data_IF_455013671430
#
_entry.id   IF_455013671430
#
_cell.length_a   1.000
_cell.length_b   1.000
_cell.length_c   1.000
_cell.angle_alpha   90.00
_cell.angle_beta   90.00
_cell.angle_gamma   90.00
#
_symmetry.space_group_name_H-M   'P 1'
#
loop_
_entity.id
_entity.type
_entity.pdbx_description
1 polymer ?
#
# COMPACT_ATOMS: atom_id res chain seq x y z
N UNK A 1 -8.37 -2.29 24.42
CA UNK A 1 -7.15 -1.97 23.52
C UNK A 1 -6.22 -0.98 24.29
N UNK A 2 -4.71 -1.53 24.25
CA UNK A 2 -3.34 -0.34 24.12
C UNK A 2 -3.20 0.10 23.15
N UNK A 3 -3.29 1.54 22.55
CA UNK A 3 -2.97 2.14 21.39
C UNK A 3 -1.24 1.84 20.94
N UNK A 4 -1.07 1.41 19.86
CA UNK A 4 0.58 1.01 19.68
C UNK A 4 1.50 2.65 20.16
N UNK A 5 0.78 3.55 19.76
CA UNK A 5 1.53 4.98 20.02
C UNK A 5 2.04 5.01 21.22
N UNK A 6 1.22 4.67 22.13
CA UNK A 6 1.24 4.49 23.90
C UNK A 6 2.50 3.59 24.62
N UNK A 7 2.67 2.29 23.89
CA UNK A 7 3.86 1.24 23.93
C UNK A 7 5.62 2.08 23.81
N UNK A 8 6.04 1.38 24.55
CA UNK A 8 7.46 1.71 24.58
C UNK A 8 7.88 0.82 25.61
N UNK A 9 8.98 -0.15 23.93
CA UNK A 9 10.00 -1.17 25.17
C UNK A 9 10.88 -0.96 24.82
N UNK A 10 11.47 -1.14 26.33
CA UNK A 10 12.90 -0.73 27.11
C UNK A 10 13.66 -2.01 27.79
N UNK A 11 14.35 -3.00 26.25
CA UNK A 11 14.92 -3.78 26.83
C UNK A 11 16.16 -3.96 26.18
N UNK A 12 17.24 -4.68 26.62
CA UNK A 12 18.35 -5.30 25.91
C UNK A 12 18.11 -6.26 24.24
N UNK A 13 16.57 -6.88 24.46
CA UNK A 13 16.38 -7.93 23.46
C UNK A 13 15.72 -7.09 21.90
N UNK A 14 14.77 -6.61 22.62
CA UNK A 14 13.97 -6.01 21.59
C UNK A 14 14.46 -4.51 20.98
N UNK A 15 15.38 -3.73 22.14
CA UNK A 15 15.33 -2.46 21.72
C UNK A 15 16.47 -1.90 20.68
N UNK A 16 17.44 -3.17 20.77
CA UNK A 16 18.68 -3.30 19.72
C UNK A 16 18.40 -3.39 18.51
N UNK A 17 17.03 -4.29 18.36
CA UNK A 17 16.43 -4.86 16.94
C UNK A 17 15.64 -3.87 16.50
N UNK A 18 14.92 -2.70 16.77
CA UNK A 18 13.65 -1.66 16.60
C UNK A 18 14.43 -0.99 16.27
N UNK A 19 16.21 -0.35 17.01
CA UNK A 19 16.87 0.42 16.18
C UNK A 19 17.52 0.07 14.86
N UNK A 20 17.88 -1.14 14.51
CA UNK A 20 18.14 -1.25 13.76
C UNK A 20 17.05 -1.84 12.25
N UNK A 21 16.14 -2.01 12.85
CA UNK A 21 14.64 -2.02 11.68
C UNK A 21 14.53 -0.45 10.96
N UNK A 22 14.78 0.60 12.33
CA UNK A 22 14.63 1.83 11.73
C UNK A 22 15.44 2.70 11.02
N UNK A 23 16.96 2.25 11.17
CA UNK A 23 18.17 2.90 10.53
C UNK A 23 18.84 1.65 9.65
N UNK A 24 18.35 0.57 9.46
CA UNK A 24 18.84 -0.17 8.32
C UNK A 24 17.57 -0.85 7.56
N UNK A 25 17.21 -1.27 8.14
CA UNK A 25 16.06 -2.28 7.58
C UNK A 25 14.75 -1.32 6.67
N UNK A 26 14.12 -0.28 7.19
CA UNK A 26 13.21 0.64 6.39
C UNK A 26 13.68 1.24 5.16
N UNK A 27 14.77 2.30 5.78
CA UNK A 27 15.90 2.37 4.54
C UNK A 27 16.22 1.69 3.63
N UNK A 28 16.79 0.26 3.60
CA UNK A 28 17.03 -0.62 2.67
C UNK A 28 15.85 -0.99 1.98
N UNK A 29 14.30 -1.49 2.84
CA UNK A 29 13.66 -1.74 1.74
C UNK A 29 12.91 -0.64 1.05
N UNK A 30 13.27 0.93 1.55
CA UNK A 30 12.89 1.56 0.25
C UNK A 30 13.66 1.93 -1.01
N UNK A 31 14.93 1.83 -0.27
CA UNK A 31 15.76 1.19 -1.68
C UNK A 31 15.80 0.58 -2.44
N UNK A 32 15.38 -0.78 -2.04
CA UNK A 32 14.80 -1.90 -2.70
C UNK A 32 13.63 -1.21 -3.90
N UNK A 33 12.60 -0.89 -3.16
CA UNK A 33 11.40 -0.18 -4.05
C UNK A 33 11.84 0.66 -5.00
N UNK A 34 12.90 1.80 -4.99
CA UNK A 34 13.30 2.48 -5.60
C UNK A 34 13.58 1.59 -6.98
N UNK A 35 14.80 1.41 -6.98
CA UNK A 35 15.66 0.55 -7.81
C UNK A 35 14.97 -0.49 -8.92
N UNK A 36 13.65 -1.35 -7.72
CA UNK A 36 12.81 -2.60 -8.50
C UNK A 36 11.48 -1.18 -9.35
N UNK A 37 11.93 -0.09 -9.38
CA UNK A 37 10.61 0.80 -9.92
C UNK A 37 9.18 0.82 -9.19
N UNK A 38 8.97 0.05 -8.05
CA UNK A 38 7.62 0.18 -7.48
C UNK A 38 6.75 1.29 -7.78
N UNK A 39 7.97 2.64 -7.37
CA UNK A 39 7.27 3.93 -6.67
C UNK A 39 6.65 4.79 -8.20
N UNK A 40 8.01 3.98 -9.32
CA UNK A 40 7.49 4.22 -11.32
C UNK A 40 5.73 3.75 -11.33
N UNK A 41 6.03 2.84 -11.13
CA UNK A 41 4.82 2.18 -11.41
C UNK A 41 3.62 3.21 -10.77
N UNK A 42 3.86 3.90 -9.56
CA UNK A 42 2.56 5.04 -8.72
C UNK A 42 2.65 5.99 -9.89
N UNK A 43 3.92 6.35 -10.20
CA UNK A 43 4.50 7.88 -11.23
C UNK A 43 3.68 7.48 -12.50
N UNK A 44 3.78 6.29 -13.41
CA UNK A 44 3.10 6.10 -14.35
C UNK A 44 1.43 5.67 -14.72
N UNK A 45 1.03 5.31 -13.44
CA UNK A 45 -0.29 5.20 -13.61
C UNK A 45 -0.76 6.35 -12.91
N UNK A 46 -0.35 7.29 -12.59
CA UNK A 46 -0.69 9.04 -12.31
C UNK A 46 -0.59 9.98 -13.57
N UNK A 47 0.26 9.03 -14.72
CA UNK A 47 0.64 10.37 -15.37
C UNK A 47 1.33 11.23 -15.41
N UNK A 48 2.59 10.64 -14.03
CA UNK A 48 3.62 11.82 -13.77
C UNK A 48 5.24 11.19 -14.61
N UNK A 49 4.84 10.17 -14.99
CA UNK A 49 5.86 9.53 -16.10
C UNK A 49 5.50 8.87 -16.70
N UNK A 50 6.82 8.87 -17.44
CA UNK A 50 6.39 8.07 -19.42
C UNK A 50 7.53 6.74 -18.67
N UNK A 51 6.59 5.59 -19.06
CA UNK A 51 7.68 4.23 -19.11
C UNK A 51 6.55 2.84 -18.99
N UNK A 52 7.16 1.71 -18.63
CA UNK A 52 6.44 0.87 -18.69
C UNK A 52 6.49 0.14 -17.50
N UNK A 53 5.46 -0.55 -17.14
CA UNK A 53 5.15 -1.43 -15.77
C UNK A 53 6.36 -2.12 -15.55
N UNK A 54 6.66 -2.18 -14.24
CA UNK A 54 7.98 -2.92 -13.52
C UNK A 54 7.43 -3.72 -12.40
N UNK A 55 8.21 -5.39 -12.43
CA UNK A 55 7.95 -5.88 -11.12
C UNK A 55 7.50 -7.75 -11.93
N UNK A 56 7.38 -8.71 -11.29
CA UNK A 56 7.13 -10.03 -11.86
C UNK A 56 5.71 -10.33 -11.15
N UNK A 57 4.66 -10.12 -10.31
CA UNK A 57 3.47 -9.52 -10.02
C UNK A 57 2.68 -8.72 -10.30
N UNK A 58 1.37 -8.97 -10.06
CA UNK A 58 0.40 -7.79 -10.07
C UNK A 58 0.14 -6.92 -8.80
N UNK A 59 0.76 -7.91 -7.88
CA UNK A 59 -0.06 -7.73 -6.68
C UNK A 59 1.57 -6.55 -6.12
N UNK A 60 2.67 -6.78 -6.35
CA UNK A 60 3.66 -5.80 -6.23
C UNK A 60 3.74 -4.13 -5.68
N UNK A 61 2.45 -3.69 -5.81
CA UNK A 61 2.01 -2.54 -4.93
C UNK A 61 2.00 -2.67 -3.78
N UNK A 62 1.93 -3.96 -3.09
CA UNK A 62 2.04 -3.76 -1.45
C UNK A 62 3.47 -3.87 -0.82
N UNK A 63 4.33 -3.99 -1.66
CA UNK A 63 5.80 -3.73 -1.36
C UNK A 63 5.99 -2.43 -0.89
N UNK A 64 5.37 -1.12 -1.44
CA UNK A 64 4.99 0.47 -0.68
C UNK A 64 4.09 0.36 0.50
N UNK A 65 2.92 -0.08 0.38
CA UNK A 65 2.20 -0.38 1.20
C UNK A 65 2.76 -0.66 2.86
N UNK A 66 3.02 -1.93 2.53
CA UNK A 66 4.21 -2.97 3.69
C UNK A 66 5.28 -2.02 4.44
N UNK A 67 6.00 -0.96 4.01
CA UNK A 67 6.84 -0.55 4.01
C UNK A 67 6.46 1.00 4.43
N UNK A 68 5.44 0.99 4.03
CA UNK A 68 4.59 2.83 4.62
C UNK A 68 4.01 1.78 5.96
N UNK A 69 3.77 1.41 6.04
CA UNK A 69 2.93 0.82 7.45
C UNK A 69 4.26 0.64 8.18
N UNK A 70 5.10 -0.73 8.33
CA UNK A 70 6.78 -0.62 8.86
C UNK A 70 6.94 0.48 9.82
N UNK A 71 7.48 1.67 8.26
CA UNK A 71 8.13 2.82 8.72
C UNK A 71 6.70 3.63 9.68
N UNK A 72 5.54 3.91 9.53
CA UNK A 72 4.50 4.75 10.49
C UNK A 72 4.75 4.29 11.84
N UNK A 73 5.15 2.96 12.22
CA UNK A 73 5.17 2.24 13.37
C UNK A 73 6.78 2.35 14.06
N UNK A 74 7.55 3.00 13.32
CA UNK A 74 8.50 3.48 13.57
C UNK A 74 8.77 4.84 13.74
N UNK A 75 8.00 5.67 12.81
CA UNK A 75 7.82 7.06 13.77
C UNK A 75 6.84 7.22 14.80
N UNK A 76 6.11 6.42 15.03
CA UNK A 76 5.42 6.41 16.73
C UNK A 76 6.36 5.84 17.43
N UNK A 77 6.99 4.90 17.67
CA UNK A 77 8.24 4.89 18.13
C UNK A 77 9.45 6.15 19.02
N UNK A 78 9.82 6.60 17.23
CA UNK A 78 10.75 7.60 17.44
C UNK A 78 10.92 8.84 16.33
N UNK A 79 9.75 9.89 16.45
CA UNK A 79 9.79 10.14 15.00
C UNK A 79 11.05 11.20 14.52
N UNK A 80 11.26 10.96 12.99
CA UNK A 80 11.74 11.06 12.09
C UNK A 80 11.64 12.46 11.07
N UNK A 81 11.59 13.50 10.96
CA UNK A 81 11.23 14.28 9.87
C UNK A 81 11.48 14.48 8.75
N UNK A 82 12.49 13.21 8.46
CA UNK A 82 13.23 13.05 7.27
C UNK A 82 12.09 11.95 6.36
N UNK A 83 12.50 10.82 7.43
CA UNK A 83 11.41 9.48 7.15
C UNK A 83 10.21 10.08 7.00
N UNK A 84 9.41 10.92 7.41
CA UNK A 84 8.04 11.29 7.58
C UNK A 84 8.15 12.43 6.27
N UNK A 85 8.97 13.37 5.70
CA UNK A 85 8.71 13.92 4.59
C UNK A 85 8.80 13.11 3.29
N UNK A 86 9.91 11.88 3.65
CA UNK A 86 9.93 11.18 2.04
C UNK A 86 8.67 10.23 2.43
N UNK A 87 7.77 9.98 3.67
CA UNK A 87 6.26 8.99 3.35
C UNK A 87 5.41 10.05 3.05
N UNK A 88 5.47 11.32 3.05
CA UNK A 88 4.71 12.28 2.23
C UNK A 88 5.28 12.11 0.53
N UNK A 89 5.86 11.86 -0.06
CA UNK A 89 6.50 12.00 -1.29
C UNK A 89 6.11 10.53 -1.84
N UNK A 90 6.11 9.61 -1.29
CA UNK A 90 5.42 8.16 -1.42
C UNK A 90 3.91 8.31 -1.76
N UNK A 91 3.65 8.85 -0.72
CA UNK A 91 2.04 8.85 -0.40
C UNK A 91 1.19 9.98 -1.53
N UNK A 92 2.44 10.33 -1.98
CA UNK A 92 1.73 11.60 -3.14
C UNK A 92 1.83 10.99 -4.42
N UNK A 93 2.40 9.95 -4.86
CA UNK A 93 2.66 9.38 -5.75
C UNK A 93 1.65 7.88 -5.94
N UNK A 94 0.85 7.47 -4.58
CA UNK A 94 -0.16 6.45 -4.47
C UNK A 94 -1.15 7.19 -4.55
N UNK A 95 -1.21 8.46 -4.11
CA UNK A 95 -2.51 9.44 -4.22
C UNK A 95 -2.75 9.92 -5.94
N UNK A 96 -1.58 10.04 -6.76
CA UNK A 96 -1.47 10.20 -8.12
C UNK A 96 -2.11 9.33 -9.08
N UNK A 97 -1.88 7.54 -8.53
CA UNK A 97 -2.71 6.42 -9.02
C UNK A 97 -3.46 6.19 -8.94
N UNK A 98 -4.14 7.08 -7.88
CA UNK A 98 -5.69 6.41 -7.91
C UNK A 98 -6.42 7.28 -8.94
N UNK A 99 -7.34 6.35 -9.68
CA UNK A 99 -8.16 6.17 -10.39
C UNK A 99 -9.49 7.20 -9.97
N UNK A 100 -10.20 7.60 -11.08
CA UNK A 100 -11.62 8.39 -10.10
C UNK A 100 -12.62 8.36 -9.87
N UNK A 101 -13.02 6.83 -9.58
CA UNK A 101 -13.81 6.00 -9.31
C UNK A 101 -13.24 5.48 -7.58
N UNK A 102 -12.17 5.60 -7.48
CA UNK A 102 -11.67 5.15 -6.32
C UNK A 102 -10.80 3.76 -6.56
N UNK A 103 -10.21 3.31 -7.70
CA UNK A 103 -9.30 2.08 -8.14
C UNK A 103 -7.93 2.54 -8.08
N UNK A 104 -7.30 1.10 -7.33
CA UNK A 104 -5.92 1.31 -7.48
C UNK A 104 -5.18 0.17 -7.82
N UNK A 105 -4.30 -0.39 -8.97
CA UNK A 105 -3.75 -1.55 -8.53
C UNK A 105 -2.68 -1.14 -10.17
N UNK A 106 -1.41 -0.76 -9.96
CA UNK A 106 -0.82 -0.25 -10.70
C UNK A 106 -0.98 -1.52 -11.99
N UNK A 107 -0.23 -2.60 -11.90
CA UNK A 107 -0.36 -3.48 -12.77
C UNK A 107 -1.43 -3.46 -14.18
N UNK A 108 -2.65 -3.27 -13.28
CA UNK A 108 -3.64 -2.97 -14.34
C UNK A 108 -3.92 -1.41 -15.04
N UNK A 109 -3.96 -0.91 -14.17
CA UNK A 109 -3.80 0.71 -14.90
C UNK A 109 -2.92 0.90 -15.75
N UNK A 110 -1.59 0.19 -15.27
CA UNK A 110 -0.52 0.38 -16.34
C UNK A 110 -0.49 -0.64 -17.82
N UNK A 111 -1.60 -1.25 -17.77
CA UNK A 111 -1.81 -2.34 -18.95
C UNK A 111 -0.47 -3.34 -18.52
N UNK A 112 -0.03 -3.62 -17.95
CA UNK A 112 1.15 -4.66 -17.67
C UNK A 112 0.37 -5.77 -19.03
N UNK A 113 0.09 -6.34 -19.93
CA UNK A 113 0.22 -7.51 -20.36
C UNK A 113 1.04 -8.64 -20.43
N UNK A 114 2.22 -8.33 -20.07
CA UNK A 114 3.20 -9.36 -19.63
C UNK A 114 2.89 -10.56 -18.43
N UNK A 115 1.84 -9.68 -17.17
CA UNK A 115 1.06 -10.17 -16.16
C UNK A 115 -0.44 -10.38 -16.57
N UNK A 116 -0.89 -10.31 -17.90
CA UNK A 116 -2.22 -10.66 -17.83
C UNK A 116 -2.72 -12.36 -17.70
N UNK A 117 -1.99 -13.23 -17.53
CA UNK A 117 -1.90 -14.26 -16.91
C UNK A 117 -2.53 -14.52 -15.42
N UNK A 118 -2.11 -13.70 -14.67
CA UNK A 118 -2.33 -13.32 -13.37
C UNK A 118 -3.61 -12.60 -12.99
N UNK A 119 -4.19 -11.13 -14.01
CA UNK A 119 -5.05 -10.41 -13.54
C UNK A 119 -6.17 -10.11 -14.67
N UNK A 120 -6.39 -11.09 -15.76
CA UNK A 120 -6.79 -11.27 -16.81
C UNK A 120 -6.95 -10.24 -17.80
N UNK A 121 -7.76 -9.48 -18.52
CA UNK A 121 -7.95 -8.31 -19.27
C UNK A 121 -9.06 -6.88 -18.53
N UNK A 122 -9.69 -7.09 -17.55
CA UNK A 122 -10.29 -6.44 -16.50
C UNK A 122 -9.95 -6.31 -15.23
N UNK A 123 -10.28 -5.69 -14.68
CA UNK A 123 -10.40 -4.90 -12.46
C UNK A 123 -11.52 -6.58 -12.33
N UNK A 124 -10.70 -7.36 -11.63
CA UNK A 124 -11.07 -8.04 -11.10
C UNK A 124 -11.51 -9.35 -11.43
N UNK A 125 -11.10 -9.62 -12.74
CA UNK A 125 -11.17 -10.35 -13.86
C UNK A 125 -11.38 -12.00 -12.67
N UNK A 126 -10.25 -11.96 -12.56
CA UNK A 126 -9.25 -13.33 -11.82
C UNK A 126 -9.52 -13.21 -10.41
N UNK A 127 -9.68 -14.05 -9.51
CA UNK A 127 -9.41 -13.90 -7.81
C UNK A 127 -8.06 -13.68 -7.81
N UNK A 128 -7.13 -14.64 -8.26
CA UNK A 128 -5.85 -14.64 -8.04
C UNK A 128 -4.64 -13.27 -8.55
N UNK A 129 -5.42 -12.57 -9.01
CA UNK A 129 -5.18 -11.35 -9.49
C UNK A 129 -4.43 -10.55 -8.22
N UNK A 130 -5.02 -10.85 -7.23
CA UNK A 130 -4.63 -10.02 -5.71
C UNK A 130 -4.62 -8.77 -5.63
N UNK A 131 -5.65 -8.12 -6.44
CA UNK A 131 -6.25 -6.67 -6.41
C UNK A 131 -6.86 -6.51 -5.30
N UNK A 132 -7.72 -7.35 -4.74
CA UNK A 132 -8.37 -7.39 -2.89
C UNK A 132 -6.96 -7.19 -1.78
N UNK A 133 -6.05 -7.96 -2.25
CA UNK A 133 -4.75 -8.01 -1.68
C UNK A 133 -4.07 -6.61 -1.38
N UNK A 134 -4.13 -6.20 -2.67
CA UNK A 134 -3.58 -4.59 -2.82
C UNK A 134 -4.09 -3.74 -1.90
N UNK A 135 -5.53 -3.69 -2.42
CA UNK A 135 -6.45 -2.85 -1.05
C UNK A 135 -6.36 -2.92 0.70
N UNK A 136 -6.06 -4.44 0.83
CA UNK A 136 -6.09 -4.70 2.59
C UNK A 136 -5.02 -4.55 2.87
N UNK A 137 -3.46 -4.37 2.19
CA UNK A 137 -2.54 -3.74 2.50
C UNK A 137 -2.27 -1.76 2.51
N UNK A 138 -2.91 -1.35 1.46
CA UNK A 138 -3.11 -0.11 1.66
C UNK A 138 -3.93 0.65 2.19
N UNK A 139 -5.31 -0.56 3.39
CA UNK A 139 -5.69 -0.05 4.24
C UNK A 139 -5.37 -0.25 5.71
N UNK A 140 -4.26 -1.94 6.02
CA UNK A 140 -3.38 -1.60 7.29
C UNK A 140 -2.23 0.03 7.21
N UNK A 141 -1.53 -0.09 6.19
CA UNK A 141 -0.83 1.04 6.03
C UNK A 141 -1.09 2.49 5.77
N UNK A 142 -2.78 2.79 5.71
CA UNK A 142 -3.55 4.01 5.91
C UNK A 142 -3.63 4.08 7.39
N UNK A 143 -4.24 3.23 7.80
CA UNK A 143 -4.54 3.21 9.24
C UNK A 143 -3.17 3.25 10.72
N UNK A 144 -2.21 2.94 9.80
CA UNK A 144 -0.94 3.39 10.69
C UNK A 144 -0.45 4.11 10.33
N UNK A 145 -0.43 4.73 9.25
CA UNK A 145 -0.04 5.97 9.27
C UNK A 145 -1.02 7.44 9.78
N UNK A 146 -2.10 7.04 9.83
CA UNK A 146 -3.13 8.30 9.88
C UNK A 146 -2.65 8.21 11.82
N UNK A 147 -2.85 6.61 12.77
CA UNK A 147 -2.49 6.73 13.96
C UNK A 147 -1.06 7.19 14.32
N UNK A 148 0.13 7.24 13.86
CA UNK A 148 0.96 7.56 13.78
C UNK A 148 1.78 8.76 13.46
N UNK A 149 0.70 9.60 12.46
CA UNK A 149 1.26 11.03 12.63
C UNK A 149 -0.16 12.11 12.36
N UNK A 150 -0.78 11.76 12.77
CA UNK A 150 -2.77 12.75 12.45
C UNK A 150 -2.95 12.91 10.90
N UNK A 151 -1.44 12.59 10.03
CA UNK A 151 -1.94 13.11 8.68
C UNK A 151 -2.85 11.86 8.04
N UNK A 152 -4.15 12.75 6.79
CA UNK A 152 -5.19 11.93 6.72
C UNK A 152 -5.11 11.45 5.08
N UNK A 153 -3.62 11.94 4.90
CA UNK A 153 -3.26 11.80 2.94
C UNK A 153 -3.55 10.46 2.16
N UNK A 154 -2.65 9.66 3.12
CA UNK A 154 -2.93 7.87 2.61
C UNK A 154 -4.61 7.59 2.69
N UNK A 155 -5.23 7.93 4.26
CA UNK A 155 -6.20 7.22 4.35
C UNK A 155 -7.55 7.66 3.76
N UNK A 156 -7.65 9.06 3.17
CA UNK A 156 -8.41 9.38 2.29
C UNK A 156 -8.62 8.40 1.14
N UNK A 157 -7.20 7.95 0.56
CA UNK A 157 -6.84 7.27 -0.31
C UNK A 157 -7.54 5.54 -0.47
N UNK A 158 -7.50 4.97 0.78
CA UNK A 158 -8.00 4.26 1.57
C UNK A 158 -8.82 4.02 1.47
N UNK A 159 -10.41 5.06 1.78
CA UNK A 159 -11.31 5.52 2.22
C UNK A 159 -12.27 5.61 0.68
N UNK A 160 -11.62 6.04 -0.26
CA UNK A 160 -12.03 6.10 -1.54
C UNK A 160 -11.81 4.66 -2.70
N UNK A 161 -10.97 3.87 -2.07
CA UNK A 161 -11.13 2.54 -2.99
C UNK A 161 -11.48 1.52 -1.74
N UNK A 162 -11.83 1.53 -0.33
CA UNK A 162 -12.60 1.22 0.40
C UNK A 162 -14.16 1.14 -0.13
N UNK A 163 -14.78 2.56 -0.56
CA UNK A 163 -16.09 2.58 -1.04
C UNK A 163 -16.27 2.33 -2.59
N UNK A 164 -15.18 1.80 -3.03
CA UNK A 164 -15.09 1.53 -4.47
C UNK A 164 -15.80 -0.32 -4.42
N UNK A 165 -14.57 -0.33 -3.23
CA UNK A 165 -14.62 -2.49 -3.26
C UNK A 165 -15.91 -2.50 -2.46
N UNK A 166 -16.32 -1.62 -1.61
CA UNK A 166 -17.99 -1.82 -1.04
C UNK A 166 -19.42 -1.64 -2.34
N UNK A 167 -18.83 -1.05 -3.39
CA UNK A 167 -19.40 -0.98 -4.02
C UNK A 167 -19.85 -1.97 -5.21
N UNK A 168 -18.18 -2.50 -5.68
CA UNK A 168 -18.12 -4.08 -6.42
C UNK A 168 -18.25 -5.36 -5.66
N UNK A 169 -18.26 -5.42 -4.68
CA UNK A 169 -18.16 -6.86 -3.88
C UNK A 169 -19.50 -6.62 -2.75
N UNK A 170 -20.32 -7.19 -2.59
CA UNK A 170 -21.78 -7.61 -1.60
C UNK A 170 -22.36 -8.93 -2.03
N UNK A 171 -23.65 -9.14 -1.15
CA UNK A 171 -25.06 -9.67 -1.51
C UNK A 171 -25.48 -9.23 -2.14
N UNK A 172 -25.30 -7.76 -2.61
CA UNK A 172 -26.85 -7.02 -3.38
C UNK A 172 -26.74 -7.39 -4.97
N UNK A 173 -27.64 -7.05 -5.27
CA UNK A 173 -28.09 -7.36 -7.06
C UNK A 173 -27.04 -6.74 -7.35
N UNK A 174 -26.09 -7.29 -8.82
CA UNK A 174 -25.49 -6.60 -9.26
C UNK A 174 -23.91 -6.30 -8.77
N UNK A 175 -23.68 -7.18 -7.84
CA UNK A 175 -22.60 -7.07 -7.14
C UNK A 175 -21.62 -8.36 -7.19
N UNK A 176 -20.31 -8.16 -7.31
CA UNK A 176 -19.41 -9.33 -7.33
C UNK A 176 -19.60 -10.55 -6.10
N UNK A 177 -20.08 -11.68 -5.93
CA UNK A 177 -20.23 -12.76 -4.79
C UNK A 177 -18.91 -13.92 -4.84
N UNK A 178 -18.13 -13.14 -4.60
CA UNK A 178 -17.23 -14.35 -4.41
C UNK A 178 -15.97 -13.97 -3.20
N UNK A 179 -15.51 -14.75 -2.74
CA UNK A 179 -14.71 -14.68 -1.84
C UNK A 179 -13.03 -13.44 -2.21
N UNK A 180 -12.64 -12.52 -1.33
CA UNK A 180 -11.78 -11.66 -2.01
C UNK A 180 -10.34 -12.18 -2.33
N UNK A 181 -10.11 -13.81 -2.30
CA UNK A 181 -8.79 -14.64 -2.61
C UNK A 181 -7.92 -14.53 -1.34
N UNK A 182 -7.97 -13.56 -0.66
CA UNK A 182 -6.88 -13.49 0.57
C UNK A 182 -7.39 -12.50 1.47
N UNK A 183 -7.39 -12.68 2.76
CA UNK A 183 -8.09 -12.24 4.11
C UNK A 183 -7.99 -10.67 4.28
N UNK A 184 -6.78 -10.46 3.48
CA UNK A 184 -5.93 -8.79 4.45
C UNK A 184 -7.32 -8.18 3.96
N UNK A 185 -7.95 -8.03 3.14
CA UNK A 185 -9.23 -6.90 2.71
C UNK A 185 -10.20 -6.52 4.30
N UNK A 186 -10.08 -8.07 4.62
CA UNK A 186 -11.30 -7.81 5.54
C UNK A 186 -11.70 -7.61 6.76
N UNK A 187 -9.70 -7.51 7.14
CA UNK A 187 -9.24 -6.60 8.23
C UNK A 187 -9.57 -5.79 8.72
#
# INVERSE_FOLDING_TARGET
EVPFTQVRIQDAFWSPRIETNRTVSIPSAFRECEKNGRFDNFAIAGGLKEGEHRGDFSFDDTDPYKIIEGASYSLAVKYDARLDAYLDSVIALIAAAQESDGYLTTCVTNRCTRLSGWWGTHRWEKINSHELYNSGHLYEAAVAHYRATGKRSLLDVAIKNADLVCRVFGPDEGQKHVPSGHPIVEM
#
